data_IF_060331049966
#
_entry.id   IF_060331049966
#
_cell.length_a   1.000
_cell.length_b   1.000
_cell.length_c   1.000
_cell.angle_alpha   90.00
_cell.angle_beta   90.00
_cell.angle_gamma   90.00
#
_symmetry.space_group_name_H-M   'P 1'
#
loop_
_entity.id
_entity.type
_entity.pdbx_description
1 polymer ?
#
# COMPACT_ATOMS: atom_id res chain seq x y z
N UNK A 1 11.98 16.85 9.77
CA UNK A 1 12.19 16.50 8.80
C UNK A 1 11.31 17.44 7.80
N UNK A 2 11.48 16.73 6.44
CA UNK A 2 10.79 17.36 5.67
C UNK A 2 9.12 17.53 5.57
N UNK A 3 8.59 18.65 5.40
CA UNK A 3 7.33 18.14 5.21
C UNK A 3 6.70 17.91 4.19
N UNK A 4 6.00 16.79 4.31
CA UNK A 4 5.46 16.24 2.93
C UNK A 4 4.40 17.18 2.14
N UNK A 5 4.81 16.56 0.31
CA UNK A 5 3.98 17.73 0.09
C UNK A 5 3.22 17.20 -1.71
N UNK A 6 1.74 17.63 -1.53
CA UNK A 6 0.60 17.23 -2.57
C UNK A 6 1.09 17.36 -3.81
N UNK A 7 1.38 16.66 -4.65
CA UNK A 7 1.44 17.21 -6.56
C UNK A 7 -0.44 17.93 -6.27
N UNK A 8 -0.42 19.01 -6.62
CA UNK A 8 -1.50 20.18 -6.54
C UNK A 8 -2.39 19.40 -7.86
N UNK A 9 -1.00 19.60 -9.39
CA UNK A 9 -1.68 18.84 -10.36
C UNK A 9 -2.40 17.95 -10.86
N UNK A 10 -1.75 16.95 -9.90
CA UNK A 10 -2.58 14.97 -10.09
C UNK A 10 -3.52 15.04 -8.84
N UNK A 11 -3.17 15.69 -7.60
CA UNK A 11 -4.15 15.52 -6.41
C UNK A 11 -3.63 14.26 -5.53
N UNK A 12 -2.30 14.13 -6.07
CA UNK A 12 -1.21 12.96 -5.20
C UNK A 12 -0.36 12.78 -4.37
N UNK A 13 -0.14 11.88 -3.82
CA UNK A 13 0.61 11.72 -2.61
C UNK A 13 1.70 10.67 -3.56
N UNK A 14 3.41 10.72 -3.34
CA UNK A 14 4.11 9.37 -4.33
C UNK A 14 3.94 8.64 -2.75
N UNK A 15 4.31 7.45 -3.17
CA UNK A 15 4.47 6.73 -1.88
C UNK A 15 6.02 7.08 -0.96
N UNK A 16 7.17 8.51 -1.45
CA UNK A 16 7.47 8.51 -0.02
C UNK A 16 6.85 9.89 0.47
N UNK A 17 5.91 10.42 -0.45
CA UNK A 17 5.17 11.82 0.58
C UNK A 17 4.48 11.19 1.28
N UNK A 18 3.42 9.59 1.10
CA UNK A 18 2.44 9.43 1.58
C UNK A 18 3.51 8.65 3.11
N UNK A 19 4.47 8.49 2.83
CA UNK A 19 5.51 7.65 3.92
C UNK A 19 5.46 8.83 4.83
N UNK A 20 5.95 10.14 4.45
CA UNK A 20 6.32 11.27 5.19
C UNK A 20 5.10 11.60 5.89
N UNK A 21 4.02 11.90 5.42
CA UNK A 21 2.66 12.00 5.86
C UNK A 21 2.31 11.01 7.14
N UNK A 22 2.48 9.57 7.04
CA UNK A 22 1.52 8.81 7.92
C UNK A 22 3.17 9.07 9.16
N UNK A 23 3.82 9.12 8.83
CA UNK A 23 5.05 9.35 9.53
C UNK A 23 4.87 10.16 10.71
N UNK A 24 4.74 11.59 10.70
CA UNK A 24 4.26 12.79 11.01
C UNK A 24 3.16 12.42 11.82
N UNK A 25 1.95 11.67 11.36
CA UNK A 25 1.06 11.40 11.89
C UNK A 25 1.04 10.24 12.87
N UNK A 26 1.94 9.87 13.22
CA UNK A 26 2.16 8.80 14.48
C UNK A 26 1.08 8.28 15.02
N UNK A 27 0.47 7.35 14.07
CA UNK A 27 -1.08 6.99 14.15
C UNK A 27 -0.96 5.90 15.31
N UNK A 28 -1.73 5.50 16.30
CA UNK A 28 -1.45 4.47 17.58
C UNK A 28 -2.05 3.41 16.76
N UNK A 29 -1.11 2.30 17.02
CA UNK A 29 -1.07 1.04 16.11
C UNK A 29 -1.23 0.71 15.00
N UNK A 30 -0.30 1.46 14.56
CA UNK A 30 0.06 1.18 12.93
C UNK A 30 1.63 1.47 13.03
N UNK A 31 2.33 0.60 12.22
CA UNK A 31 3.86 0.45 11.93
C UNK A 31 4.06 0.66 10.65
N UNK A 32 4.92 1.67 10.70
CA UNK A 32 5.52 1.82 9.11
C UNK A 32 7.16 1.23 8.77
N UNK A 33 6.92 0.44 8.06
CA UNK A 33 9.00 0.01 7.90
C UNK A 33 9.64 1.05 7.50
N UNK A 34 10.84 1.01 8.13
CA UNK A 34 12.01 2.09 7.74
C UNK A 34 11.88 2.61 6.53
N UNK A 35 12.30 3.42 5.78
CA UNK A 35 11.56 3.88 4.40
C UNK A 35 12.63 5.09 4.40
N UNK A 36 13.47 4.92 3.06
CA UNK A 36 14.33 5.97 2.98
C UNK A 36 14.39 5.87 1.79
N UNK A 37 14.96 7.67 0.45
CA UNK A 37 14.93 7.12 -0.64
C UNK A 37 15.97 6.80 -0.78
N UNK A 38 16.33 6.51 -2.32
CA UNK A 38 17.86 5.60 -2.65
C UNK A 38 18.99 6.49 -2.64
N UNK A 39 19.09 7.46 -2.51
CA UNK A 39 20.55 8.57 -2.07
C UNK A 39 20.62 8.29 -0.63
N UNK A 40 20.01 8.31 0.08
CA UNK A 40 20.00 8.01 1.59
C UNK A 40 20.57 6.72 1.86
N UNK A 41 20.53 5.56 1.20
CA UNK A 41 20.85 4.69 1.96
C UNK A 41 22.75 4.63 1.49
N UNK A 42 23.15 3.99 2.90
CA UNK A 42 24.73 3.67 2.66
C UNK A 42 24.76 2.42 2.78
N UNK A 43 25.49 1.29 2.86
CA UNK A 43 25.83 0.19 3.38
C UNK A 43 25.52 -0.43 4.65
N UNK A 44 26.01 0.67 5.43
CA UNK A 44 25.77 0.11 6.99
C UNK A 44 24.52 0.33 7.09
N UNK A 45 23.23 1.53 6.71
CA UNK A 45 22.39 1.12 6.67
C UNK A 45 21.81 0.06 5.93
N UNK A 46 21.95 -0.37 4.83
CA UNK A 46 21.11 -1.63 3.83
C UNK A 46 21.64 -2.71 4.91
N UNK A 47 22.86 -2.59 5.49
CA UNK A 47 23.47 -3.93 6.74
C UNK A 47 22.21 -4.04 7.30
N UNK A 48 21.81 -2.72 8.45
CA UNK A 48 20.98 -2.79 9.13
C UNK A 48 19.24 -3.64 9.56
N UNK A 49 19.36 -4.20 8.06
CA UNK A 49 18.46 -5.13 7.70
C UNK A 49 18.37 -6.70 6.59
N UNK A 50 18.03 -7.43 7.15
CA UNK A 50 18.22 -8.69 5.86
C UNK A 50 17.71 -8.33 4.71
N UNK A 51 16.77 -7.76 4.22
CA UNK A 51 15.81 -7.49 3.50
C UNK A 51 15.53 -5.92 2.94
N UNK A 52 15.00 -5.48 2.09
CA UNK A 52 14.20 -4.44 1.44
C UNK A 52 13.92 -4.13 0.16
N UNK A 53 12.50 -3.42 -0.31
CA UNK A 53 11.74 -3.57 -1.35
C UNK A 53 12.20 -2.21 -2.11
N UNK A 54 12.99 -2.19 -3.53
CA UNK A 54 13.35 -1.01 -4.12
C UNK A 54 12.14 -0.84 -4.47
N UNK A 55 11.37 0.38 -4.56
CA UNK A 55 10.02 0.75 -5.50
C UNK A 55 10.48 2.14 -5.74
N UNK A 56 10.04 2.28 -7.38
CA UNK A 56 9.64 3.68 -7.27
C UNK A 56 8.54 4.82 -7.06
N UNK A 57 8.78 6.06 -6.99
CA UNK A 57 7.49 6.48 -6.42
C UNK A 57 6.36 6.60 -7.08
N UNK A 58 6.18 6.55 -7.95
CA UNK A 58 5.13 6.57 -9.22
C UNK A 58 4.38 5.68 -9.58
N UNK A 59 4.95 4.82 -9.56
CA UNK A 59 4.97 3.28 -10.20
C UNK A 59 3.38 2.61 -9.54
N UNK A 60 1.98 2.13 -10.20
CA UNK A 60 1.23 1.74 -9.67
C UNK A 60 1.26 0.18 -9.91
N UNK A 61 0.39 -0.90 -9.17
CA UNK A 61 0.55 -2.10 -9.47
C UNK A 61 1.44 -2.69 -9.73
N UNK A 62 2.39 -2.50 -8.77
CA UNK A 62 3.87 -3.25 -8.49
C UNK A 62 4.67 -3.19 -9.72
N UNK A 63 4.64 -2.63 -10.72
CA UNK A 63 6.10 -2.26 -11.64
C UNK A 63 6.89 -2.12 -11.19
N UNK A 64 8.41 -2.67 -11.65
CA UNK A 64 9.29 -2.34 -11.15
C UNK A 64 9.85 -2.68 -9.94
N UNK A 65 9.26 -3.42 -8.92
CA UNK A 65 9.75 -3.55 -7.55
C UNK A 65 10.86 -4.34 -7.86
N UNK A 66 11.63 -4.33 -6.90
CA UNK A 66 12.34 -5.24 -6.68
C UNK A 66 12.89 -5.42 -4.82
N UNK A 67 13.65 -6.73 -4.70
CA UNK A 67 13.63 -7.62 -3.56
C UNK A 67 15.13 -7.62 -3.70
N UNK A 68 15.98 -7.04 -2.22
CA UNK A 68 17.15 -7.32 -2.09
C UNK A 68 17.25 -7.62 -0.74
N UNK A 69 17.62 -9.23 -0.81
CA UNK A 69 17.89 -9.81 0.43
C UNK A 69 19.53 -10.13 0.70
N UNK A 70 19.89 -10.18 2.07
CA UNK A 70 20.85 -10.73 2.26
C UNK A 70 21.20 -11.97 3.22
N UNK A 71 21.64 -12.71 2.53
CA UNK A 71 21.66 -14.19 2.74
C UNK A 71 22.78 -14.47 3.80
N UNK A 72 22.52 -15.64 4.64
CA UNK A 72 23.30 -16.21 5.89
C UNK A 72 24.77 -15.89 5.32
N UNK A 73 25.00 -17.04 4.55
CA UNK A 73 26.23 -16.62 3.88
C UNK A 73 27.22 -14.98 3.88
N UNK A 74 26.53 -14.15 4.19
CA UNK A 74 26.81 -12.88 3.47
C UNK A 74 26.35 -12.27 2.30
N UNK A 75 26.14 -13.01 1.38
CA UNK A 75 25.72 -12.75 0.01
C UNK A 75 24.27 -12.15 -0.95
N UNK A 76 24.68 -11.26 -1.38
CA UNK A 76 23.29 -10.54 -1.54
C UNK A 76 22.23 -10.63 -2.60
N UNK A 77 21.23 -10.95 -2.83
CA UNK A 77 20.44 -11.21 -4.03
C UNK A 77 19.55 -10.21 -4.36
N UNK A 78 19.45 -9.56 -5.81
CA UNK A 78 18.67 -8.68 -6.04
C UNK A 78 17.05 -9.62 -7.04
N UNK A 79 16.52 -9.42 -6.92
CA UNK A 79 15.14 -10.07 -7.72
C UNK A 79 14.01 -9.17 -8.12
N UNK A 80 13.86 -8.96 -8.99
CA UNK A 80 12.75 -8.04 -9.33
C UNK A 80 12.16 -8.85 -9.66
N UNK A 81 10.29 -7.77 -9.76
CA UNK A 81 8.99 -8.31 -10.09
C UNK A 81 9.10 -8.57 -11.75
N UNK A 82 9.84 -8.20 -12.70
CA UNK A 82 9.97 -8.92 -14.17
C UNK A 82 10.89 -9.83 -14.48
N UNK A 83 11.56 -10.86 -13.03
CA UNK A 83 11.93 -11.89 -13.33
C UNK A 83 13.74 -11.95 -13.50
N UNK A 84 14.35 -11.21 -13.81
CA UNK A 84 15.77 -10.88 -13.29
C UNK A 84 15.69 -10.77 -11.65
N UNK A 85 17.06 -11.75 -11.96
CA UNK A 85 17.95 -12.09 -10.31
C UNK A 85 19.09 -12.24 -10.83
N UNK A 86 19.78 -10.99 -9.67
CA UNK A 86 21.60 -10.72 -9.40
C UNK A 86 22.01 -11.48 -8.35
N UNK A 87 23.01 -11.92 -8.52
CA UNK A 87 24.21 -11.87 -6.76
C UNK A 87 25.55 -10.85 -6.67
N UNK A 88 25.42 -10.41 -5.61
CA UNK A 88 26.72 -10.16 -5.22
C UNK A 88 27.03 -10.02 -3.99
N UNK A 89 28.54 -10.53 -4.10
CA UNK A 89 29.37 -10.77 -2.65
C UNK A 89 29.40 -9.46 -2.09
N UNK A 90 29.36 -8.18 -2.59
CA UNK A 90 29.79 -7.18 -1.67
C UNK A 90 29.00 -5.96 -2.39
N UNK A 91 28.06 -5.23 -1.17
CA UNK A 91 27.12 -4.56 -0.73
C UNK A 91 26.86 -3.00 -1.74
N UNK A 92 28.38 -2.92 -1.70
CA UNK A 92 29.11 -1.87 -2.92
C UNK A 92 28.63 -1.84 -4.09
N UNK A 93 28.64 -3.38 -4.64
CA UNK A 93 28.34 -3.82 -6.21
C UNK A 93 26.79 -3.57 -6.22
N UNK A 94 25.92 -4.10 -5.48
CA UNK A 94 24.77 -4.10 -4.98
C UNK A 94 23.77 -2.61 -5.58
N UNK A 95 24.80 -1.71 -4.61
CA UNK A 95 24.17 -0.11 -4.44
C UNK A 95 24.22 0.11 -6.07
N UNK A 96 25.69 0.23 -6.58
CA UNK A 96 26.10 0.37 -7.45
C UNK A 96 25.15 0.21 -8.65
N UNK A 97 24.53 -1.06 -8.96
CA UNK A 97 23.93 -1.63 -9.91
C UNK A 97 22.16 -0.73 -9.21
N UNK A 98 21.93 -0.86 -8.02
CA UNK A 98 20.44 -0.19 -7.75
C UNK A 98 20.52 1.37 -8.66
N UNK A 99 21.95 1.97 -8.53
CA UNK A 99 21.98 3.69 -8.79
C UNK A 99 21.68 4.07 -9.86
N UNK A 100 22.39 2.65 -10.99
CA UNK A 100 22.49 2.65 -12.19
C UNK A 100 21.11 2.32 -13.15
N UNK A 101 20.30 1.17 -12.40
CA UNK A 101 18.90 0.98 -12.49
C UNK A 101 17.91 1.52 -12.46
N UNK A 102 17.89 2.66 -11.12
CA UNK A 102 16.46 3.16 -10.85
C UNK A 102 17.11 5.05 -10.70
N UNK A 103 16.67 5.56 -10.87
CA UNK A 103 16.30 7.11 -10.67
C UNK A 103 16.39 7.33 -9.25
N UNK A 104 17.28 7.66 -8.64
CA UNK A 104 17.68 7.53 -7.32
C UNK A 104 16.82 8.50 -6.34
N UNK A 105 16.73 9.67 -6.84
CA UNK A 105 15.15 10.85 -6.15
C UNK A 105 13.92 10.15 -6.18
N UNK A 106 13.72 9.64 -7.12
CA UNK A 106 12.48 8.69 -7.64
C UNK A 106 12.02 7.35 -7.11
N UNK A 107 13.06 6.87 -6.04
CA UNK A 107 12.88 5.85 -6.14
C UNK A 107 12.98 5.77 -4.49
N UNK A 108 12.06 5.12 -3.33
CA UNK A 108 12.36 4.41 -2.06
C UNK A 108 12.90 3.30 -2.06
N UNK A 109 14.01 3.00 -0.87
CA UNK A 109 14.22 1.47 -0.63
C UNK A 109 13.18 1.32 0.93
N UNK A 110 12.56 0.56 0.97
CA UNK A 110 11.67 0.51 2.00
C UNK A 110 12.13 -1.35 2.70
N UNK A 111 12.01 -0.87 4.02
CA UNK A 111 12.53 -2.38 4.63
C UNK A 111 11.43 -3.46 4.62
N UNK A 112 11.51 -4.63 4.57
CA UNK A 112 11.12 -5.80 4.13
C UNK A 112 10.38 -5.71 6.23
N UNK A 113 8.83 -5.36 5.82
CA UNK A 113 8.40 -5.51 7.44
C UNK A 113 8.19 -7.37 7.90
N UNK A 114 8.34 -7.28 9.33
CA UNK A 114 8.45 -9.02 10.00
C UNK A 114 6.71 -9.31 9.78
N UNK A 115 6.30 -9.89 8.56
CA UNK A 115 4.97 -10.12 8.41
C UNK A 115 4.76 -11.73 8.65
N UNK A 116 3.79 -12.17 8.81
CA UNK A 116 2.96 -13.47 8.54
C UNK A 116 2.92 -14.05 6.85
N UNK A 117 3.18 -15.04 6.43
CA UNK A 117 2.89 -15.73 5.60
C UNK A 117 1.76 -16.84 5.61
N UNK A 118 0.98 -17.39 4.90
CA UNK A 118 -0.15 -18.36 4.80
C UNK A 118 0.62 -19.29 3.90
N UNK A 119 0.51 -20.33 4.65
CA UNK A 119 1.49 -21.66 3.94
C UNK A 119 2.63 -21.33 3.41
N UNK A 120 3.61 -20.25 3.84
CA UNK A 120 4.90 -19.95 3.19
C UNK A 120 4.46 -19.06 2.14
N UNK A 121 2.91 -18.47 1.64
CA UNK A 121 2.57 -17.69 0.49
C UNK A 121 2.48 -16.58 0.87
N UNK A 122 3.05 -15.11 0.36
CA UNK A 122 2.92 -13.84 1.09
C UNK A 122 1.50 -12.81 1.12
N UNK A 123 0.94 -12.34 1.80
CA UNK A 123 -0.41 -12.03 1.99
C UNK A 123 -0.30 -10.41 2.34
N UNK A 124 -1.19 -9.44 2.10
CA UNK A 124 -1.46 -8.90 2.19
C UNK A 124 -3.28 -8.58 3.18
N UNK A 125 -3.62 -7.21 3.59
CA UNK A 125 -5.17 -6.88 3.72
C UNK A 125 -5.47 -5.95 3.17
N UNK A 126 -6.05 -5.75 1.88
CA UNK A 126 -6.63 -4.56 1.08
C UNK A 126 -7.93 -4.31 2.17
N UNK A 127 -7.76 -2.77 2.23
CA UNK A 127 -8.73 -2.28 3.01
C UNK A 127 -9.31 -1.25 2.22
N UNK A 128 -10.90 -0.68 1.83
CA UNK A 128 -11.08 -0.14 0.81
C UNK A 128 -12.08 0.71 1.79
N UNK A 129 -11.61 2.30 1.59
CA UNK A 129 -12.29 3.26 2.59
C UNK A 129 -13.08 4.17 1.88
N UNK A 130 -13.83 4.44 1.52
CA UNK A 130 -15.14 5.37 1.06
C UNK A 130 -15.67 6.29 1.15
N UNK A 131 -16.06 7.84 1.23
CA UNK A 131 -16.96 8.62 1.65
C UNK A 131 -18.33 7.63 1.69
N UNK A 132 -19.34 8.10 2.58
CA UNK A 132 -20.47 7.82 2.50
C UNK A 132 -21.90 8.90 1.69
N UNK A 133 -23.08 8.57 2.05
CA UNK A 133 -23.82 9.83 1.87
C UNK A 133 -24.10 11.19 2.31
N UNK A 134 -23.56 11.05 3.89
CA UNK A 134 -23.04 12.52 4.37
C UNK A 134 -21.67 12.70 4.52
N UNK A 135 -20.93 11.80 3.40
CA UNK A 135 -19.60 12.79 3.17
C UNK A 135 -18.57 12.30 4.62
N UNK A 136 -18.73 11.30 5.08
CA UNK A 136 -18.50 10.48 6.50
C UNK A 136 -17.39 9.91 6.06
N UNK A 137 -15.91 9.39 6.60
CA UNK A 137 -15.45 8.16 5.93
C UNK A 137 -16.42 7.11 6.99
N UNK A 138 -15.63 5.93 5.80
CA UNK A 138 -16.10 4.91 6.24
C UNK A 138 -15.42 3.54 5.76
N UNK A 139 -14.99 2.30 6.29
CA UNK A 139 -14.24 0.81 5.59
C UNK A 139 -16.02 0.46 4.92
N UNK A 140 -15.45 0.31 3.65
CA UNK A 140 -16.38 -0.12 2.72
C UNK A 140 -16.06 -1.39 2.53
N UNK A 141 -14.99 -1.91 2.52
CA UNK A 141 -14.60 -3.78 2.82
C UNK A 141 -13.67 -4.12 3.00
N UNK A 142 -13.05 -4.86 3.64
CA UNK A 142 -11.59 -6.07 3.51
C UNK A 142 -11.75 -7.01 2.97
N UNK A 143 -10.43 -6.98 1.94
CA UNK A 143 -10.24 -8.61 1.62
C UNK A 143 -8.88 -8.81 1.78
N UNK A 144 -7.97 -10.12 1.91
CA UNK A 144 -6.57 -10.43 1.77
C UNK A 144 -6.55 -10.99 0.73
N UNK A 145 -5.23 -10.52 0.22
CA UNK A 145 -4.90 -10.84 -1.16
C UNK A 145 -3.45 -11.87 -0.61
N UNK A 146 -3.43 -13.44 -1.28
CA UNK A 146 -2.58 -14.06 -1.03
C UNK A 146 -1.86 -14.74 -2.43
N UNK A 147 -0.70 -13.94 -2.45
CA UNK A 147 0.42 -14.30 -3.59
C UNK A 147 0.23 -15.81 -4.08
N UNK A 148 1.13 -16.06 -5.32
CA UNK A 148 1.84 -17.21 -5.37
C UNK A 148 2.80 -17.57 -5.10
N UNK A 149 2.81 -18.85 -5.05
CA UNK A 149 4.07 -19.47 -4.36
C UNK A 149 5.08 -19.30 -5.19
N UNK A 150 6.23 -18.59 -4.20
CA UNK A 150 7.36 -18.40 -4.58
C UNK A 150 7.28 -17.04 -4.91
N UNK A 151 6.31 -15.98 -4.92
CA UNK A 151 5.88 -14.51 -5.23
C UNK A 151 7.29 -14.14 -4.05
N UNK A 152 7.60 -12.73 -4.51
CA UNK A 152 8.01 -11.67 -3.75
C UNK A 152 7.33 -10.70 -3.45
N UNK A 153 6.14 -10.38 -3.61
CA UNK A 153 4.85 -9.62 -3.26
C UNK A 153 3.34 -10.11 -3.49
N UNK A 154 2.37 -9.85 -2.78
CA UNK A 154 0.86 -10.15 -2.71
C UNK A 154 0.21 -10.15 -3.77
N UNK A 155 1.11 -9.13 -5.07
CA UNK A 155 -0.11 -9.01 -5.89
C UNK A 155 -0.07 -10.03 -6.84
N UNK A 156 -1.66 -10.23 -7.07
CA UNK A 156 -2.66 -11.30 -7.77
C UNK A 156 -2.26 -11.49 -8.96
N UNK A 157 -1.69 -10.70 -9.86
CA UNK A 157 -1.58 -9.70 -10.96
C UNK A 157 -0.52 -11.21 -12.11
N UNK A 158 -0.69 -11.71 -11.56
CA UNK A 158 1.07 -12.46 -12.61
C UNK A 158 0.66 -13.89 -11.58
N UNK A 159 -0.54 -14.46 -11.49
CA UNK A 159 -0.97 -15.88 -11.63
C UNK A 159 -0.89 -16.29 -10.13
N UNK A 160 -1.79 -17.75 -10.29
CA UNK A 160 -2.13 -18.64 -9.01
C UNK A 160 -2.68 -17.76 -7.82
N UNK A 161 -2.73 -16.23 -7.57
CA UNK A 161 -3.36 -15.75 -6.26
C UNK A 161 -4.93 -15.90 -5.83
N UNK A 162 -5.14 -15.55 -4.62
CA UNK A 162 -6.24 -15.72 -4.48
C UNK A 162 -6.90 -14.47 -3.46
N UNK A 163 -8.15 -14.35 -3.76
CA UNK A 163 -8.83 -13.55 -2.50
C UNK A 163 -9.41 -14.12 -1.68
N UNK A 164 -9.16 -13.89 -0.64
CA UNK A 164 -10.02 -14.66 1.01
C UNK A 164 -10.61 -13.68 1.99
N UNK A 165 -11.89 -13.57 2.04
CA UNK A 165 -12.52 -13.02 2.97
C UNK A 165 -11.38 -12.84 4.05
N UNK A 166 -10.93 -11.36 4.58
CA UNK A 166 -10.20 -10.98 5.68
C UNK A 166 -10.56 -12.05 6.80
N UNK A 167 -11.53 -12.24 7.71
CA UNK A 167 -11.66 -12.85 8.68
C UNK A 167 -11.44 -14.08 8.29
N UNK A 168 -11.47 -15.06 7.31
CA UNK A 168 -11.33 -16.64 7.13
C UNK A 168 -9.39 -16.23 7.34
N UNK A 169 -8.87 -15.52 6.29
CA UNK A 169 -7.30 -15.93 6.58
C UNK A 169 -6.91 -15.14 8.09
N UNK A 170 -7.28 -14.18 8.92
CA UNK A 170 -7.06 -13.83 10.19
C UNK A 170 -7.34 -15.37 11.01
N UNK A 171 -8.25 -15.90 10.71
CA UNK A 171 -8.31 -17.50 11.39
C UNK A 171 -7.71 -18.59 11.29
N UNK A 172 -6.93 -18.93 10.06
CA UNK A 172 -6.09 -19.67 9.62
C UNK A 172 -4.62 -19.07 10.10
N UNK A 173 -4.43 -17.87 9.79
CA UNK A 173 -3.17 -17.53 10.70
C UNK A 173 -2.52 -17.40 11.80
N UNK A 174 -3.79 -16.96 12.92
CA UNK A 174 -3.22 -16.90 14.28
C UNK A 174 -4.01 -17.70 14.93
N UNK A 175 -5.25 -19.05 14.64
CA UNK A 175 -5.86 -19.75 15.00
C UNK A 175 -6.27 -19.58 16.49
N UNK A 176 -6.38 -17.81 16.45
CA UNK A 176 -7.09 -17.78 17.95
C UNK A 176 -8.33 -16.47 17.54
N UNK A 177 -9.73 -17.03 17.75
CA UNK A 177 -10.97 -16.10 17.40
C UNK A 177 -10.43 -14.83 18.05
N UNK A 178 -10.13 -14.48 19.02
CA UNK A 178 -10.14 -13.39 20.06
C UNK A 178 -9.22 -12.63 19.03
N UNK A 179 -8.24 -12.64 18.93
CA UNK A 179 -7.45 -11.87 18.43
C UNK A 179 -7.53 -11.57 17.18
N UNK A 180 -8.05 -12.90 16.04
CA UNK A 180 -8.78 -12.42 14.65
C UNK A 180 -9.67 -11.28 14.63
N UNK A 181 -10.39 -11.59 16.05
CA UNK A 181 -11.75 -10.42 16.15
C UNK A 181 -10.84 -8.81 16.46
N UNK A 182 -10.09 -9.11 17.25
CA UNK A 182 -9.49 -7.44 17.58
C UNK A 182 -8.58 -6.97 16.35
N UNK A 183 -8.00 -7.93 15.88
CA UNK A 183 -7.08 -7.45 15.04
C UNK A 183 -7.80 -6.58 13.47
N UNK A 184 -8.92 -7.10 13.23
CA UNK A 184 -10.52 -6.49 12.30
C UNK A 184 -10.73 -5.32 12.53
N UNK A 185 -10.95 -5.54 13.82
CA UNK A 185 -11.53 -3.75 14.80
C UNK A 185 -10.20 -2.74 14.60
N UNK A 186 -8.82 -3.46 14.43
CA UNK A 186 -8.10 -2.48 14.97
C UNK A 186 -7.79 -2.46 13.57
N UNK A 187 -7.80 -2.80 12.13
CA UNK A 187 -7.70 -2.58 11.30
C UNK A 187 -8.81 -1.32 10.61
N UNK A 188 -10.01 -2.12 10.77
CA UNK A 188 -10.79 -0.60 10.76
C UNK A 188 -10.63 0.67 11.29
N UNK A 189 -10.63 0.70 12.17
CA UNK A 189 -9.69 1.85 13.24
C UNK A 189 -8.66 2.79 12.51
N UNK A 190 -7.44 1.99 12.70
CA UNK A 190 -6.48 2.44 11.95
C UNK A 190 -6.44 2.95 10.31
N UNK A 191 -7.25 2.14 9.45
CA UNK A 191 -8.06 2.56 8.42
C UNK A 191 -8.66 4.27 8.05
N UNK A 192 -9.71 3.92 9.13
CA UNK A 192 -10.47 5.74 9.37
C UNK A 192 -9.32 6.29 9.67
N UNK A 193 -8.35 6.31 10.65
CA UNK A 193 -7.20 7.21 11.35
C UNK A 193 -6.72 7.80 10.23
N UNK A 194 -5.85 6.42 9.66
CA UNK A 194 -5.54 6.96 7.93
C UNK A 194 -6.18 8.23 6.89
N UNK A 195 -7.13 7.65 6.78
CA UNK A 195 -8.42 8.63 5.65
C UNK A 195 -8.53 9.77 6.63
N UNK A 196 -8.48 10.22 7.92
CA UNK A 196 -8.16 11.25 8.28
C UNK A 196 -6.88 12.50 8.66
N UNK A 197 -5.96 11.53 8.71
CA UNK A 197 -4.67 12.27 8.33
C UNK A 197 -4.65 12.71 6.97
N UNK A 198 -5.09 11.90 5.52
CA UNK A 198 -4.99 12.26 4.24
C UNK A 198 -5.94 13.93 3.85
N UNK A 199 -7.37 13.66 4.72
CA UNK A 199 -8.26 14.34 4.88
C UNK A 199 -7.35 16.45 5.16
N UNK A 200 -5.85 16.17 5.63
CA UNK A 200 -5.52 17.15 5.77
C UNK A 200 -4.68 17.70 4.60
N UNK A 201 -4.40 16.54 3.99
CA UNK A 201 -3.83 17.14 2.53
C UNK A 201 -4.54 17.71 1.47
N UNK A 202 -5.65 16.76 0.90
CA UNK A 202 -6.27 16.87 0.00
C UNK A 202 -8.20 16.21 0.67
N UNK A 203 -9.11 16.56 -0.24
CA UNK A 203 -10.67 16.22 -0.11
C UNK A 203 -10.31 14.78 -1.19
N UNK A 204 -10.11 13.34 -0.47
CA UNK A 204 -9.88 12.48 -0.98
C UNK A 204 -11.14 11.90 -1.14
N UNK A 205 -11.86 10.50 -2.06
CA UNK A 205 -13.25 10.46 -1.48
C UNK A 205 -13.23 8.84 -1.32
N UNK A 206 -11.85 8.57 -2.19
CA UNK A 206 -11.50 6.70 -1.61
C UNK A 206 -10.28 6.25 -1.91
N UNK A 207 -10.03 5.23 -0.09
CA UNK A 207 -8.03 5.40 -0.37
C UNK A 207 -8.16 3.40 0.06
N UNK A 208 -7.62 2.82 -1.17
CA UNK A 208 -7.09 1.81 -0.45
C UNK A 208 -6.15 1.67 -0.20
N UNK A 209 -6.05 0.64 1.23
CA UNK A 209 -4.70 0.92 2.19
C UNK A 209 -4.77 -0.87 1.92
N UNK A 210 -3.19 -0.76 1.61
CA UNK A 210 -2.41 -2.09 2.14
C UNK A 210 -1.36 -2.36 3.21
N UNK A 211 -2.05 -3.52 3.75
CA UNK A 211 -1.16 -3.94 5.40
C UNK A 211 -0.91 -5.09 5.44
N UNK A 212 0.10 -4.83 6.00
CA UNK A 212 0.68 -6.49 6.33
C UNK A 212 0.70 -6.78 8.09
N UNK A 213 1.05 -7.87 8.46
CA UNK A 213 0.42 -8.15 9.46
C UNK A 213 1.05 -9.56 10.49
N UNK A 214 1.70 -9.10 11.21
CA UNK A 214 3.05 -9.97 12.28
C UNK A 214 2.04 -10.57 12.90
N UNK A 215 2.88 -12.06 13.55
CA UNK A 215 2.58 -12.87 14.49
C UNK A 215 1.56 -12.54 15.70
N UNK A 216 2.01 -11.35 15.86
CA UNK A 216 1.30 -10.34 17.16
C UNK A 216 0.21 -9.96 17.34
N UNK A 217 -0.64 -9.79 15.75
CA UNK A 217 -1.58 -8.88 15.11
C UNK A 217 -0.93 -7.35 14.90
N UNK A 218 0.20 -7.01 14.99
CA UNK A 218 0.69 -5.54 14.76
C UNK A 218 0.37 -5.34 13.27
N UNK A 219 -0.23 -4.31 13.14
CA UNK A 219 -0.77 -3.66 11.58
C UNK A 219 0.46 -3.16 10.98
N UNK A 220 1.52 -3.55 9.86
CA UNK A 220 1.89 -2.89 9.47
C UNK A 220 1.90 -2.31 7.75
N UNK A 221 2.26 -0.91 7.52
CA UNK A 221 1.62 -0.46 6.00
C UNK A 221 2.41 -0.71 4.97
N UNK A 222 2.13 -0.86 4.36
CA UNK A 222 2.80 -1.34 2.97
C UNK A 222 2.58 0.05 2.01
N UNK A 223 1.12 0.26 1.95
CA UNK A 223 1.16 0.95 0.85
C UNK A 223 -0.12 1.84 0.94
N UNK A 224 -0.71 3.33 0.82
CA UNK A 224 -1.92 3.84 0.48
C UNK A 224 -1.81 4.31 -1.06
N UNK A 225 -3.12 3.95 -1.50
CA UNK A 225 -3.47 4.48 -2.99
C UNK A 225 -4.93 5.34 -2.70
N UNK A 226 -4.51 6.48 -3.09
CA UNK A 226 -5.81 7.44 -3.71
C UNK A 226 -6.44 7.23 -4.72
N UNK A 227 -8.04 8.28 -4.90
CA UNK A 227 -7.92 8.47 -5.97
C UNK A 227 -6.93 9.91 -6.39
N UNK A 228 -7.16 10.22 -7.75
CA UNK A 228 -6.50 11.18 -8.17
C UNK A 228 -7.11 11.59 -9.54
N UNK A 229 -6.46 12.35 -10.29
CA UNK A 229 -6.96 13.32 -11.75
C UNK A 229 -7.07 11.94 -12.23
N UNK A 230 -5.81 10.75 -12.21
CA UNK A 230 -5.71 10.09 -13.23
C UNK A 230 -6.60 8.17 -13.09
N UNK A 231 -6.73 8.33 -12.15
CA UNK A 231 -7.42 6.89 -11.10
C UNK A 231 -7.94 6.87 -10.23
N UNK A 232 -8.40 5.80 -9.43
CA UNK A 232 -8.57 4.99 -8.34
C UNK A 232 -8.38 3.56 -7.53
N UNK A 233 -8.19 3.60 -6.88
CA UNK A 233 -8.52 2.38 -6.32
C UNK A 233 -9.38 1.53 -6.71
N UNK A 234 -8.28 0.05 -7.03
CA UNK A 234 -9.16 -0.95 -7.83
C UNK A 234 -9.99 -1.58 -6.97
N UNK A 235 -11.83 -2.15 -7.81
CA UNK A 235 -12.69 -2.51 -6.73
C UNK A 235 -12.69 -4.05 -7.22
N UNK A 236 -12.15 -4.52 -8.21
CA UNK A 236 -12.23 -5.91 -9.03
C UNK A 236 -11.97 -6.80 -8.56
N UNK A 237 -11.30 -6.72 -7.33
CA UNK A 237 -11.09 -7.74 -5.85
C UNK A 237 -11.73 -8.28 -5.35
N UNK A 238 -12.98 -7.48 -4.77
CA UNK A 238 -14.05 -7.28 -4.09
C UNK A 238 -15.02 -7.99 -4.59
N UNK A 239 -14.69 -8.29 -6.00
CA UNK A 239 -16.07 -9.31 -7.21
C UNK A 239 -15.54 -10.86 -6.68
N UNK A 240 -14.44 -11.19 -6.46
CA UNK A 240 -13.93 -12.69 -5.72
C UNK A 240 -14.43 -12.91 -4.73
N UNK A 241 -15.18 -12.10 -3.84
CA UNK A 241 -15.36 -12.35 -2.23
C UNK A 241 -16.84 -12.98 -2.74
N UNK A 242 -17.10 -13.99 -1.72
CA UNK A 242 -18.46 -14.93 -2.01
C UNK A 242 -19.47 -13.77 -1.85
N UNK A 243 -19.68 -12.82 -1.03
CA UNK A 243 -20.76 -11.38 -0.93
C UNK A 243 -20.82 -10.47 -1.76
N UNK A 244 -21.89 -10.70 -3.08
CA UNK A 244 -21.29 -9.71 -4.27
C UNK A 244 -22.03 -8.64 -3.78
N UNK A 245 -22.84 -8.76 -2.28
CA UNK A 245 -23.73 -6.92 -2.04
C UNK A 245 -22.41 -6.23 -1.31
N UNK A 246 -21.29 -6.88 -1.28
CA UNK A 246 -20.09 -6.13 -0.80
C UNK A 246 -19.38 -4.73 -2.17
N UNK A 247 -19.52 -5.81 -3.36
CA UNK A 247 -18.92 -5.01 -4.25
C UNK A 247 -20.34 -4.28 -4.96
N UNK A 248 -21.53 -4.71 -5.08
CA UNK A 248 -22.24 -3.89 -5.42
C UNK A 248 -22.65 -2.37 -4.69
N UNK A 249 -21.93 -2.70 -3.27
CA UNK A 249 -22.13 -1.43 -2.23
C UNK A 249 -20.90 -0.62 -2.84
N UNK A 250 -20.51 -0.74 -2.77
CA UNK A 250 -18.72 -0.62 -3.17
C UNK A 250 -18.79 0.47 -4.84
N UNK A 251 -19.69 -0.70 -5.65
CA UNK A 251 -20.02 0.38 -6.93
C UNK A 251 -20.77 1.40 -7.17
N UNK A 252 -22.26 1.52 -6.01
CA UNK A 252 -23.06 1.86 -6.14
C UNK A 252 -22.60 3.65 -5.38
N UNK A 253 -21.32 3.28 -4.42
CA UNK A 253 -21.20 4.23 -3.69
C UNK A 253 -20.06 5.44 -4.85
N UNK A 254 -19.06 5.07 -5.83
CA UNK A 254 -18.44 5.17 -6.43
C UNK A 254 -18.97 5.57 -7.89
N UNK A 255 -20.26 5.02 -8.20
CA UNK A 255 -20.86 6.16 -9.00
C UNK A 255 -21.85 7.12 -8.29
N UNK A 256 -22.23 7.04 -7.77
CA UNK A 256 -22.92 8.70 -6.78
C UNK A 256 -21.96 9.86 -6.93
N UNK A 257 -20.40 9.33 -6.51
CA UNK A 257 -19.54 10.18 -6.22
C UNK A 257 -18.94 10.67 -7.58
N UNK A 258 -19.40 9.87 -8.64
CA UNK A 258 -18.75 10.48 -10.18
C UNK A 258 -19.98 11.37 -10.34
N UNK A 259 -21.17 11.58 -10.07
CA UNK A 259 -22.17 12.46 -10.30
C UNK A 259 -22.10 13.75 -9.32
N UNK A 260 -21.62 13.07 -8.26
CA UNK A 260 -21.40 14.79 -7.14
C UNK A 260 -20.47 15.20 -7.95
N UNK A 261 -18.78 14.63 -8.36
CA UNK A 261 -17.90 15.91 -9.09
C UNK A 261 -18.58 16.49 -9.88
N UNK A 262 -19.26 15.35 -10.85
CA UNK A 262 -19.37 16.71 -12.09
C UNK A 262 -20.30 17.33 -12.03
N UNK A 263 -21.36 17.53 -11.46
CA UNK A 263 -22.03 18.32 -10.45
C UNK A 263 -21.32 19.69 -9.84
N UNK A 264 -20.29 19.45 -9.23
CA UNK A 264 -19.17 20.05 -8.64
C UNK A 264 -18.73 20.95 -9.69
N UNK A 265 -17.76 19.92 -10.63
CA UNK A 265 -17.26 20.86 -11.58
C UNK A 265 -17.93 22.19 -12.56
N UNK A 266 -19.90 21.22 -12.88
CA UNK A 266 -20.37 22.44 -13.49
C UNK A 266 -20.57 23.46 -12.86
N UNK A 267 -20.47 23.21 -11.69
CA UNK A 267 -20.73 24.80 -10.90
C UNK A 267 -19.98 25.61 -10.85
N UNK A 268 -18.47 25.07 -11.09
CA UNK A 268 -16.91 26.23 -10.82
C UNK A 268 -16.32 26.64 -12.67
N UNK A 269 -16.79 25.68 -13.25
CA UNK A 269 -17.24 26.43 -14.96
C UNK A 269 -18.39 27.38 -15.00
N UNK A 270 -19.15 27.40 -14.47
CA UNK A 270 -20.39 28.57 -14.46
C UNK A 270 -20.08 29.37 -13.53
N UNK A 271 -19.00 29.80 -12.76
CA UNK A 271 -18.52 30.98 -12.17
C UNK A 271 -17.73 31.79 -13.03
N UNK A 272 -16.91 31.02 -13.71
CA UNK A 272 -16.01 31.77 -14.56
C UNK A 272 -16.47 32.80 -16.07
N UNK A 273 -17.66 32.59 -16.21
CA UNK A 273 -18.32 34.05 -16.88
C UNK A 273 -19.23 34.81 -15.84
N UNK A 274 -18.72 35.69 -15.23
CA UNK A 274 -19.57 37.03 -15.01
C UNK A 274 -19.19 38.15 -16.48
N UNK A 275 -20.30 38.17 -16.86
CA UNK A 275 -20.44 39.23 -18.27
C UNK A 275 -20.08 40.36 -17.22
#
# INVERSE_FOLDING_TARGET
MPRPTLDEQRYFLDKWQMYLAMQEAHLNGLHLPNTYLLPQISIQLLEQFSSWYIKPVETWGGNQIARVTRHASGLWRFESSDGESRAFSHPVDLLSVLLTMYVPERTIVQQTAPVLTLSGRPFDIRTLCQRDHLDAWIVAGHLARVGSVNSIVSNIGTGHGEVLPTIQLLRQVYQNRDLSGRVLRRLRRVSLDICRVLDTYAEFDEVGIDFGLDRHGRIWLFEVNTNDRLGKPSHELFLQLPDRRLYDAIEERAKRRQERWFRRLLRDVGRFHPS
#
